data_IF_423393797789
#
_entry.id   IF_423393797789
#
_cell.length_a   1.000
_cell.length_b   1.000
_cell.length_c   1.000
_cell.angle_alpha   90.00
_cell.angle_beta   90.00
_cell.angle_gamma   90.00
#
_symmetry.space_group_name_H-M   'P 1'
#
loop_
_entity.id
_entity.type
_entity.pdbx_description
1 polymer ?
#
# COMPACT_ATOMS: atom_id res chain seq x y z
N UNK A 1 5.60 24.92 0.44
CA UNK A 1 6.53 24.67 1.85
C UNK A 1 7.05 23.70 1.71
N UNK A 2 7.92 23.36 0.81
CA UNK A 2 8.94 21.90 1.04
C UNK A 2 10.37 22.16 0.93
N UNK A 3 10.52 21.74 1.79
CA UNK A 3 12.13 22.23 2.06
C UNK A 3 13.11 20.87 1.07
N UNK A 4 13.94 21.50 0.65
CA UNK A 4 14.83 20.90 -0.14
C UNK A 4 15.92 21.25 1.11
N UNK A 5 17.65 20.49 0.82
CA UNK A 5 17.93 19.26 0.61
C UNK A 5 18.59 18.56 1.83
N UNK A 6 17.92 17.36 2.57
CA UNK A 6 19.29 17.20 3.38
C UNK A 6 20.15 15.42 2.95
N UNK A 7 21.28 15.92 2.12
CA UNK A 7 21.80 14.72 1.49
C UNK A 7 22.90 13.97 2.16
N UNK A 8 22.86 14.16 3.74
CA UNK A 8 23.66 13.32 3.69
C UNK A 8 23.19 11.70 5.14
N UNK A 9 21.67 11.13 5.07
CA UNK A 9 21.35 10.70 5.52
C UNK A 9 20.53 9.45 4.66
N UNK A 10 20.71 9.46 3.35
CA UNK A 10 20.19 8.87 2.15
C UNK A 10 21.36 7.07 1.89
N UNK A 11 21.24 6.77 3.02
CA UNK A 11 21.23 5.18 3.46
C UNK A 11 19.63 5.29 2.73
N UNK A 12 19.10 5.48 1.14
CA UNK A 12 17.83 5.36 0.50
C UNK A 12 17.03 4.48 1.52
N UNK A 13 15.94 5.06 2.01
CA UNK A 13 15.05 4.18 2.74
C UNK A 13 14.58 2.74 1.84
N UNK A 14 14.55 3.01 0.52
CA UNK A 14 14.77 1.87 -0.68
C UNK A 14 15.61 1.00 -0.48
N UNK A 15 17.15 1.11 -0.56
CA UNK A 15 17.93 0.35 -0.22
C UNK A 15 18.26 -0.57 1.35
N UNK A 16 17.81 0.17 2.06
CA UNK A 16 17.06 -0.72 3.59
C UNK A 16 15.98 -1.32 3.17
N UNK A 17 15.04 -0.94 2.85
CA UNK A 17 13.36 -2.22 1.79
C UNK A 17 14.41 -2.91 1.52
N UNK A 18 15.35 -2.53 0.32
CA UNK A 18 15.62 -4.03 -0.76
C UNK A 18 16.49 -4.64 -0.15
N UNK A 19 17.46 -4.51 1.17
CA UNK A 19 17.91 -5.42 1.88
C UNK A 19 17.55 -6.56 3.02
N UNK A 20 16.24 -5.54 3.77
CA UNK A 20 15.65 -6.16 4.44
C UNK A 20 14.73 -7.23 3.90
N UNK A 21 13.99 -6.73 2.16
CA UNK A 21 13.27 -7.49 1.86
C UNK A 21 14.21 -8.79 1.30
N UNK A 22 15.18 -8.46 0.34
CA UNK A 22 15.95 -9.68 0.35
C UNK A 22 16.58 -10.24 1.28
N UNK A 23 16.86 -10.30 2.86
CA UNK A 23 16.98 -11.06 3.21
C UNK A 23 16.05 -12.06 4.09
N UNK A 24 14.98 -11.34 4.49
CA UNK A 24 13.91 -12.03 4.83
C UNK A 24 12.91 -12.49 3.51
N UNK A 25 13.42 -13.44 1.87
CA UNK A 25 12.56 -13.13 1.53
C UNK A 25 11.63 -14.85 1.59
N UNK A 26 12.81 -15.60 2.50
CA UNK A 26 12.28 -17.01 2.70
C UNK A 26 10.98 -17.10 3.42
N UNK A 27 10.89 -15.99 4.46
CA UNK A 27 9.85 -15.52 5.24
C UNK A 27 8.53 -14.95 4.85
N UNK A 28 9.17 -13.69 4.16
CA UNK A 28 7.88 -13.53 2.99
C UNK A 28 7.30 -14.26 2.17
N UNK A 29 8.35 -15.06 1.19
CA UNK A 29 7.46 -16.33 0.69
C UNK A 29 6.54 -16.86 1.55
N UNK A 30 6.76 -17.64 2.63
CA UNK A 30 6.26 -18.84 3.36
C UNK A 30 4.77 -18.01 3.72
N UNK A 31 5.22 -16.17 4.09
CA UNK A 31 3.79 -15.38 4.58
C UNK A 31 2.87 -15.59 3.21
N UNK A 32 3.51 -15.16 2.08
CA UNK A 32 2.55 -14.62 1.11
C UNK A 32 1.87 -16.45 0.63
N UNK A 33 2.61 -16.90 0.38
CA UNK A 33 2.26 -18.86 0.28
C UNK A 33 1.09 -19.17 0.88
N UNK A 34 1.11 -18.95 2.49
CA UNK A 34 -0.40 -18.76 3.16
C UNK A 34 -1.43 -17.98 2.91
N UNK A 35 -0.83 -16.64 2.38
CA UNK A 35 -2.31 -15.88 2.40
C UNK A 35 -2.67 -16.31 1.15
N UNK A 36 -1.97 -16.59 -0.51
CA UNK A 36 -2.51 -17.08 -1.40
C UNK A 36 -3.42 -18.20 -1.57
N UNK A 37 -2.96 -19.38 -0.43
CA UNK A 37 -4.11 -20.64 -0.44
C UNK A 37 -5.05 -19.89 0.40
N UNK A 38 -5.03 -19.09 1.35
CA UNK A 38 -6.66 -18.45 2.09
C UNK A 38 -7.39 -17.90 1.41
N UNK A 39 -6.81 -17.23 -0.03
CA UNK A 39 -6.89 -15.48 -0.59
C UNK A 39 -8.19 -16.47 -1.80
N UNK A 40 -7.28 -17.50 -2.08
CA UNK A 40 -7.63 -17.99 -3.37
C UNK A 40 -9.55 -18.71 -3.21
N UNK A 41 -9.84 -19.56 -2.16
CA UNK A 41 -11.26 -19.96 -2.31
C UNK A 41 -12.27 -19.28 -2.00
N UNK A 42 -11.62 -17.81 -1.37
CA UNK A 42 -12.64 -16.91 -1.03
C UNK A 42 -12.92 -16.13 -1.91
N UNK A 43 -11.32 -15.45 -2.92
CA UNK A 43 -11.66 -14.76 -4.16
C UNK A 43 -12.23 -15.52 -5.62
N UNK A 44 -11.87 -16.72 -5.79
CA UNK A 44 -12.40 -17.73 -6.94
C UNK A 44 -13.76 -18.88 -6.70
N UNK A 45 -13.99 -18.71 -5.03
CA UNK A 45 -15.28 -19.88 -5.33
C UNK A 45 -14.50 -21.15 -6.20
N UNK A 46 -14.83 -22.57 -5.50
CA UNK A 46 -14.75 -23.35 -5.81
C UNK A 46 -16.13 -23.77 -6.66
N UNK A 47 -15.90 -23.55 -7.48
CA UNK A 47 -17.18 -23.57 -8.59
C UNK A 47 -16.38 -25.07 -9.48
N UNK A 48 -17.06 -25.56 -9.02
CA UNK A 48 -16.94 -26.57 -10.15
C UNK A 48 -17.87 -26.55 -11.36
N UNK A 49 -17.98 -25.50 -11.74
CA UNK A 49 -18.25 -25.55 -13.33
C UNK A 49 -18.04 -23.75 -13.52
N UNK A 50 -16.97 -24.23 -14.83
CA UNK A 50 -16.48 -23.02 -15.58
C UNK A 50 -17.68 -22.03 -15.68
N UNK A 51 -17.25 -20.56 -15.25
CA UNK A 51 -17.70 -19.49 -14.94
C UNK A 51 -16.58 -18.10 -15.54
N UNK A 52 -17.51 -17.09 -16.43
CA UNK A 52 -16.76 -16.05 -16.78
C UNK A 52 -17.14 -15.25 -15.40
N UNK A 53 -15.81 -15.00 -14.96
CA UNK A 53 -15.22 -13.93 -13.72
C UNK A 53 -14.40 -12.68 -13.93
N UNK A 54 -14.82 -11.64 -13.90
CA UNK A 54 -14.02 -10.52 -14.25
C UNK A 54 -12.52 -10.31 -13.29
N UNK A 55 -11.63 -10.71 -13.58
CA UNK A 55 -10.29 -11.64 -13.18
C UNK A 55 -9.37 -10.42 -12.50
N UNK A 56 -9.87 -8.98 -13.84
CA UNK A 56 -8.76 -7.82 -12.71
C UNK A 56 -9.26 -7.29 -11.47
N UNK A 57 -10.33 -6.81 -11.19
CA UNK A 57 -10.84 -6.91 -9.53
C UNK A 57 -10.23 -7.73 -8.69
N UNK A 58 -10.43 -9.02 -8.98
CA UNK A 58 -9.90 -10.03 -7.88
C UNK A 58 -8.42 -10.18 -7.77
N UNK A 59 -7.68 -10.35 -8.67
CA UNK A 59 -6.34 -10.46 -9.05
C UNK A 59 -5.65 -8.93 -8.03
N UNK A 60 -6.56 -7.70 -8.39
CA UNK A 60 -6.13 -6.81 -7.66
C UNK A 60 -6.43 -6.44 -5.94
N UNK A 61 -7.57 -7.03 -5.60
CA UNK A 61 -7.62 -7.44 -4.51
C UNK A 61 -7.08 -8.84 -3.42
N UNK A 62 -6.31 -9.65 -4.24
CA UNK A 62 -5.22 -10.72 -3.98
C UNK A 62 -4.20 -10.35 -4.18
N UNK A 63 -3.61 -9.39 -4.18
CA UNK A 63 -2.42 -8.94 -4.48
C UNK A 63 -1.88 -7.77 -3.22
N UNK A 64 -3.85 -6.94 -3.35
CA UNK A 64 -3.42 -5.89 -1.55
C UNK A 64 -3.44 -7.12 -0.40
N UNK A 65 -4.51 -7.99 -0.66
CA UNK A 65 -3.96 -8.98 0.60
C UNK A 65 -2.75 -9.50 1.02
N UNK A 66 -1.95 -9.80 -0.26
CA UNK A 66 -0.49 -10.49 -0.29
C UNK A 66 0.85 -9.15 0.26
N UNK A 67 -0.06 -8.08 -0.66
CA UNK A 67 1.01 -6.46 0.04
C UNK A 67 0.51 -6.78 1.41
N UNK A 68 -0.75 -6.74 1.80
CA UNK A 68 -0.83 -6.53 3.43
C UNK A 68 -0.12 -7.34 4.15
N UNK A 69 -0.49 -8.67 4.05
CA UNK A 69 0.50 -9.58 4.81
C UNK A 69 1.96 -9.48 4.96
N UNK A 70 2.78 -8.92 3.90
CA UNK A 70 4.27 -8.52 3.71
C UNK A 70 4.90 -7.70 4.54
N UNK A 71 3.66 -6.65 4.63
CA UNK A 71 4.20 -5.19 5.26
C UNK A 71 3.43 -4.74 6.52
N UNK A 72 2.46 -5.05 6.94
CA UNK A 72 1.44 -4.96 7.94
C UNK A 72 1.11 -6.20 8.89
N UNK A 73 1.76 -7.29 8.38
CA UNK A 73 1.58 -8.84 9.50
C UNK A 73 0.16 -9.43 9.00
N UNK A 74 0.23 -10.24 10.28
CA UNK A 74 -1.29 -11.17 10.03
C UNK A 74 -2.52 -10.17 10.60
N UNK A 75 -2.73 -9.43 11.37
CA UNK A 75 -3.79 -9.04 11.86
C UNK A 75 -4.51 -7.95 11.27
N UNK A 76 -3.34 -6.92 10.58
CA UNK A 76 -3.55 -6.02 9.93
C UNK A 76 -4.24 -6.36 8.33
N UNK A 77 -3.64 -7.77 7.84
CA UNK A 77 -3.68 -8.33 6.29
C UNK A 77 -5.22 -8.91 6.16
N UNK A 78 -5.75 -9.53 7.62
CA UNK A 78 -7.53 -9.52 7.46
C UNK A 78 -8.53 -8.22 7.90
N UNK A 79 -8.12 -6.98 8.42
CA UNK A 79 -9.23 -6.16 8.47
C UNK A 79 -9.61 -5.39 6.93
N UNK A 80 -10.41 -5.61 6.55
CA UNK A 80 -10.97 -5.68 5.36
C UNK A 80 -11.20 -4.16 5.33
N UNK A 81 -11.45 -3.25 5.82
CA UNK A 81 -11.81 -1.38 6.21
C UNK A 81 -9.69 -1.36 5.75
N UNK A 82 -8.92 -2.06 6.27
CA UNK A 82 -7.85 -1.32 6.29
C UNK A 82 -7.54 -1.84 4.56
N UNK A 83 -8.04 -3.11 4.27
CA UNK A 83 -7.48 -3.68 2.75
C UNK A 83 -8.18 -2.59 2.00
N UNK A 84 -9.56 -1.75 2.03
CA UNK A 84 -10.56 -1.00 1.12
C UNK A 84 -9.49 0.36 1.35
N UNK A 85 -9.56 0.69 2.42
CA UNK A 85 -8.68 1.80 2.84
C UNK A 85 -7.29 1.94 1.99
N UNK A 86 -6.30 1.14 1.94
CA UNK A 86 -5.23 0.76 1.11
C UNK A 86 -5.78 0.81 -0.65
N UNK A 87 -6.44 0.12 -1.05
CA UNK A 87 -6.99 -0.04 -2.21
C UNK A 87 -6.96 1.19 -2.89
N UNK A 88 -8.12 1.88 -1.94
CA UNK A 88 -8.65 3.49 -2.48
C UNK A 88 -7.50 4.25 -2.71
N UNK A 89 -6.77 4.82 -1.39
CA UNK A 89 -5.83 5.24 -1.46
C UNK A 89 -4.64 5.07 -2.94
N UNK A 90 -4.44 3.96 -2.69
CA UNK A 90 -3.51 3.21 -4.34
C UNK A 90 -4.08 3.89 -5.51
N UNK A 91 -5.56 3.93 -5.80
CA UNK A 91 -6.21 4.36 -6.94
C UNK A 91 -6.51 5.90 -6.64
N UNK A 92 -6.18 6.23 -6.14
CA UNK A 92 -6.67 8.12 -6.04
C UNK A 92 -5.40 8.50 -5.89
N UNK A 93 -4.15 7.78 -5.28
CA UNK A 93 -2.91 8.34 -5.54
C UNK A 93 -2.62 8.35 -6.79
N UNK A 94 -2.56 6.78 -7.68
CA UNK A 94 -2.28 6.52 -9.17
C UNK A 94 -3.11 7.60 -9.85
N UNK A 95 -4.51 7.72 -9.72
CA UNK A 95 -5.18 8.72 -10.53
C UNK A 95 -4.58 10.34 -10.22
N UNK A 96 -3.91 10.87 -9.16
CA UNK A 96 -3.51 12.12 -9.07
C UNK A 96 -2.07 12.12 -9.80
N UNK A 97 -1.46 11.09 -10.01
CA UNK A 97 -0.14 11.14 -10.26
C UNK A 97 0.38 11.38 -11.69
N UNK A 98 -1.06 10.93 -12.30
CA UNK A 98 -1.28 10.14 -13.99
C UNK A 98 -1.58 11.89 -14.34
N UNK A 99 -2.29 12.11 -13.46
CA UNK A 99 -3.22 13.76 -13.65
C UNK A 99 -2.15 14.77 -13.85
N UNK A 100 -1.29 14.69 -12.48
CA UNK A 100 0.01 15.33 -12.34
C UNK A 100 1.09 15.27 -13.51
N UNK A 101 1.53 14.44 -13.87
CA UNK A 101 2.34 14.05 -14.79
C UNK A 101 1.70 14.99 -16.04
N UNK A 102 0.76 14.95 -16.93
CA UNK A 102 0.32 15.99 -17.61
C UNK A 102 0.39 17.33 -17.44
N UNK A 103 0.98 17.52 -16.14
CA UNK A 103 1.06 19.48 -16.17
C UNK A 103 2.26 19.82 -15.55
N UNK A 104 3.21 20.82 -16.12
CA UNK A 104 4.43 21.43 -15.93
C UNK A 104 4.99 21.12 -14.57
N UNK A 105 5.56 21.11 -14.06
CA UNK A 105 6.83 21.13 -13.05
C UNK A 105 6.15 22.92 -11.99
N UNK A 106 5.95 23.58 -12.81
CA UNK A 106 5.99 24.72 -12.26
C UNK A 106 4.37 25.13 -11.67
N UNK A 107 3.39 24.40 -12.31
CA UNK A 107 2.15 24.65 -12.32
C UNK A 107 1.82 23.64 -11.20
N UNK A 108 2.35 22.23 -10.36
CA UNK A 108 2.41 20.98 -9.39
C UNK A 108 1.90 22.19 -8.23
N UNK A 109 2.56 22.59 -7.58
CA UNK A 109 1.90 23.07 -6.12
C UNK A 109 0.67 23.74 -6.35
N UNK A 110 0.26 25.05 -7.48
CA UNK A 110 -1.38 25.15 -7.89
C UNK A 110 -2.12 24.57 -7.73
N UNK A 111 -1.93 23.31 -8.38
CA UNK A 111 -2.65 21.80 -8.77
C UNK A 111 -2.77 20.87 -7.80
N UNK A 112 -1.79 20.82 -7.18
CA UNK A 112 -1.96 20.08 -5.91
C UNK A 112 -3.01 20.69 -4.90
N UNK A 113 -3.49 21.55 -4.58
CA UNK A 113 -3.98 22.11 -3.61
C UNK A 113 -6.09 21.96 -4.81
N UNK A 114 -5.74 22.16 -5.93
CA UNK A 114 -6.98 21.75 -7.22
C UNK A 114 -7.44 20.85 -7.17
N UNK A 115 -6.58 19.75 -6.60
CA UNK A 115 -6.86 18.59 -7.61
C UNK A 115 -7.16 17.62 -5.45
N UNK A 116 -8.86 17.34 -5.69
CA UNK A 116 -9.47 16.57 -4.15
C UNK A 116 -8.93 15.26 -4.31
N UNK A 117 -8.29 14.68 -5.08
CA UNK A 117 -7.42 13.34 -5.23
C UNK A 117 -6.02 13.19 -4.02
N UNK A 118 -5.61 14.51 -4.17
CA UNK A 118 -4.48 14.49 -3.43
C UNK A 118 -4.51 14.87 -1.43
N UNK A 119 -5.56 16.06 -1.65
CA UNK A 119 -6.19 16.18 -0.02
C UNK A 119 -6.95 14.98 0.08
N UNK A 120 -7.31 14.10 -0.47
CA UNK A 120 -7.90 12.46 -0.22
C UNK A 120 -6.13 11.67 0.37
N UNK A 121 -5.71 11.62 -0.80
CA UNK A 121 -4.16 11.12 -0.35
C UNK A 121 -3.85 11.62 0.95
N UNK A 122 -3.95 12.71 1.49
CA UNK A 122 -2.94 13.16 2.31
C UNK A 122 -3.90 13.02 3.61
N UNK A 123 -5.49 13.12 3.64
CA UNK A 123 -6.55 12.30 5.01
C UNK A 123 -5.94 11.04 4.78
N UNK A 124 -6.35 10.20 3.90
CA UNK A 124 -5.79 8.90 4.39
C UNK A 124 -4.55 8.49 4.95
N UNK A 125 -3.84 9.19 4.69
CA UNK A 125 -2.38 9.13 5.36
C UNK A 125 -2.58 9.60 6.69
N UNK A 126 -3.17 11.01 6.92
CA UNK A 126 -3.58 11.06 8.44
C UNK A 126 -4.22 10.03 9.01
N UNK A 127 -5.35 9.31 8.42
CA UNK A 127 -5.63 8.45 9.05
C UNK A 127 -5.34 7.18 9.39
N UNK A 128 -4.18 6.81 8.88
CA UNK A 128 -3.17 5.88 8.19
C UNK A 128 -2.12 5.55 10.00
N UNK A 129 -1.36 6.69 9.89
CA UNK A 129 -0.89 7.37 11.27
C UNK A 129 -1.56 7.00 12.22
N UNK A 130 -2.62 7.24 12.45
CA UNK A 130 -3.19 6.62 14.05
C UNK A 130 -3.51 5.56 14.23
N UNK A 131 -2.90 3.89 13.52
CA UNK A 131 -3.24 2.42 13.78
C UNK A 131 -1.60 2.68 14.06
N UNK A 132 -0.74 3.34 13.21
CA UNK A 132 0.97 3.12 13.37
C UNK A 132 1.40 3.70 14.27
N UNK A 133 0.59 5.07 15.19
CA UNK A 133 1.48 5.60 16.28
C UNK A 133 1.51 4.56 17.47
N UNK A 134 0.69 3.47 18.29
CA UNK A 134 1.47 2.92 19.09
C UNK A 134 2.33 1.87 19.25
N UNK A 135 2.49 1.74 17.95
CA UNK A 135 3.50 0.22 17.05
C UNK A 135 4.90 1.04 16.99
N UNK A 136 4.95 2.76 16.93
CA UNK A 136 6.54 3.36 17.11
C UNK A 136 6.52 4.31 18.64
N UNK A 137 5.17 4.07 19.47
CA UNK A 137 5.64 4.34 20.41
C UNK A 137 6.16 2.53 21.14
N UNK A 138 5.66 1.66 20.92
CA UNK A 138 6.34 0.51 21.59
C UNK A 138 7.80 0.40 21.07
N UNK A 139 8.30 0.71 20.00
CA UNK A 139 9.62 0.48 19.69
C UNK A 139 10.65 1.85 20.53
N UNK A 140 9.94 3.03 21.03
CA UNK A 140 10.73 4.19 21.21
C UNK A 140 11.14 3.60 22.84
N UNK A 141 10.49 2.70 23.07
CA UNK A 141 10.70 2.63 24.88
C UNK A 141 11.46 1.22 24.99
N UNK A 142 11.82 0.90 23.86
CA UNK A 142 12.82 -0.99 24.26
C UNK A 142 13.98 -0.60 23.55
#
# INVERSE_FOLDING_TARGET
MFGSPNRGSHITVMQILENDLSRNMALIFSGVKAEVYFALPLEFLTIDNWSPVELYPRIVKLMARTSGRTFSGETLCRNEEWLQLNCDYTRDGFQAAFKLRKWRPFLRPVVEYFIPQVQRVCAVNRKALLPLRPIIMQREQG
#
